data_IF_843244466162
#
_entry.id   IF_843244466162
#
_cell.length_a   1.000
_cell.length_b   1.000
_cell.length_c   1.000
_cell.angle_alpha   90.00
_cell.angle_beta   90.00
_cell.angle_gamma   90.00
#
_symmetry.space_group_name_H-M   'P 1'
#
loop_
_entity.id
_entity.type
_entity.pdbx_description
1 polymer ?
#
# COMPACT_ATOMS: atom_id res chain seq x y z
N UNK A 1 -3.56 25.14 -12.52
CA UNK A 1 -4.41 25.07 -11.46
C UNK A 1 -5.62 24.38 -11.51
N UNK A 2 -5.89 23.05 -10.61
CA UNK A 2 -6.83 22.68 -10.91
C UNK A 2 -7.89 22.54 -10.21
N UNK A 3 -9.16 23.36 -11.10
CA UNK A 3 -10.23 23.46 -10.52
C UNK A 3 -11.61 22.63 -10.56
N UNK A 4 -12.12 22.63 -9.68
CA UNK A 4 -13.38 21.34 -9.64
C UNK A 4 -14.77 21.89 -10.45
N UNK A 5 -14.89 20.94 -11.34
CA UNK A 5 -16.40 21.40 -12.06
C UNK A 5 -17.24 21.49 -10.95
N UNK A 6 -18.96 21.87 -11.46
CA UNK A 6 -19.61 21.54 -11.02
C UNK A 6 -20.42 20.06 -10.77
N UNK A 7 -20.48 19.91 -10.04
CA UNK A 7 -21.27 18.41 -10.22
C UNK A 7 -22.71 18.66 -10.72
N UNK A 8 -22.10 17.65 -11.98
CA UNK A 8 -23.48 17.90 -13.42
C UNK A 8 -24.36 16.43 -12.98
N UNK A 9 -25.49 16.84 -12.85
CA UNK A 9 -26.88 15.75 -13.06
C UNK A 9 -27.44 15.22 -14.63
N UNK A 10 -26.62 14.76 -15.09
CA UNK A 10 -26.62 14.59 -16.17
C UNK A 10 -27.01 13.05 -16.43
N UNK A 11 -27.48 12.48 -17.62
CA UNK A 11 -28.38 11.36 -17.89
C UNK A 11 -27.07 10.27 -18.49
N UNK A 12 -25.88 10.03 -17.62
CA UNK A 12 -25.15 9.06 -17.63
C UNK A 12 -25.74 7.74 -17.41
N UNK A 13 -25.56 6.57 -18.36
CA UNK A 13 -26.22 5.33 -17.87
C UNK A 13 -25.65 4.71 -16.89
N UNK A 14 -24.28 5.26 -15.97
CA UNK A 14 -23.30 4.59 -15.10
C UNK A 14 -24.12 4.78 -13.88
N UNK A 15 -24.63 6.09 -13.98
CA UNK A 15 -25.14 6.51 -12.69
C UNK A 15 -26.80 6.60 -12.66
N UNK A 16 -27.26 6.51 -13.69
CA UNK A 16 -28.82 6.25 -13.84
C UNK A 16 -29.67 4.86 -13.73
N UNK A 17 -28.63 4.05 -13.96
CA UNK A 17 -29.33 2.80 -14.01
C UNK A 17 -29.11 1.84 -12.99
N UNK A 18 -28.71 2.33 -11.77
CA UNK A 18 -28.19 1.53 -10.87
C UNK A 18 -29.05 1.76 -9.88
N UNK A 19 -29.83 0.82 -8.77
CA UNK A 19 -30.64 1.47 -7.97
C UNK A 19 -29.82 1.84 -6.64
N UNK A 20 -29.09 2.05 -6.23
CA UNK A 20 -28.51 2.36 -5.72
C UNK A 20 -27.39 3.77 -5.56
N UNK A 21 -27.40 4.99 -4.64
CA UNK A 21 -26.38 6.08 -4.78
C UNK A 21 -25.38 5.82 -5.73
N UNK A 22 -25.14 6.67 -6.87
CA UNK A 22 -23.96 6.27 -7.60
C UNK A 22 -23.61 7.86 -8.23
N UNK A 23 -22.06 8.17 -8.38
CA UNK A 23 -21.73 9.02 -8.61
C UNK A 23 -20.39 8.31 -10.07
N UNK A 24 -19.61 9.53 -11.08
CA UNK A 24 -19.09 8.98 -12.26
C UNK A 24 -17.90 9.76 -11.35
N UNK A 25 -16.88 9.58 -11.53
CA UNK A 25 -15.69 10.76 -10.81
C UNK A 25 -14.65 10.60 -12.23
N UNK A 26 -14.54 11.65 -13.20
CA UNK A 26 -14.18 11.94 -14.27
C UNK A 26 -12.57 12.91 -13.88
N UNK A 27 -11.67 12.12 -13.69
CA UNK A 27 -10.18 13.10 -13.56
C UNK A 27 -9.21 13.19 -14.71
N UNK A 28 -8.33 13.95 -14.84
CA UNK A 28 -7.62 14.26 -15.83
C UNK A 28 -7.94 14.05 -17.25
N UNK A 29 -7.32 15.15 -18.30
CA UNK A 29 -7.49 14.10 -19.28
C UNK A 29 -6.14 14.04 -20.08
N UNK A 30 -6.26 12.54 -20.57
CA UNK A 30 -5.34 12.07 -21.97
C UNK A 30 -4.45 12.55 -22.70
N UNK A 31 -5.00 13.74 -23.06
CA UNK A 31 -4.93 14.37 -24.42
C UNK A 31 -4.11 15.83 -23.49
N UNK A 32 -4.01 15.71 -22.22
CA UNK A 32 -3.47 16.80 -21.79
C UNK A 32 -1.60 16.54 -20.79
N UNK A 33 -0.78 16.69 -21.12
CA UNK A 33 0.40 16.27 -20.92
C UNK A 33 0.75 16.52 -19.10
N UNK A 34 0.00 17.58 -18.54
CA UNK A 34 0.67 17.97 -17.29
C UNK A 34 -0.46 17.12 -16.83
N UNK A 35 -1.71 16.52 -16.67
CA UNK A 35 -2.21 15.67 -16.34
C UNK A 35 -1.77 14.38 -16.54
N UNK A 36 -1.46 14.35 -17.56
CA UNK A 36 -0.67 12.29 -17.62
C UNK A 36 0.91 12.60 -17.34
N UNK A 37 0.91 13.33 -16.60
CA UNK A 37 2.34 13.19 -15.54
C UNK A 37 2.18 12.51 -13.88
N UNK A 38 0.71 13.24 -13.72
CA UNK A 38 0.32 12.84 -12.39
C UNK A 38 -0.94 11.59 -12.78
N UNK A 39 -1.85 11.16 -13.70
CA UNK A 39 -2.31 10.24 -14.32
C UNK A 39 -1.18 8.70 -14.22
N UNK A 40 -0.32 9.06 -14.89
CA UNK A 40 0.84 7.86 -15.08
C UNK A 40 1.51 7.49 -13.32
N UNK A 41 1.42 8.20 -12.61
CA UNK A 41 2.03 8.19 -11.42
C UNK A 41 1.10 7.05 -10.03
N UNK A 42 1.66 6.50 -10.03
CA UNK A 42 0.68 5.11 -8.98
C UNK A 42 0.64 5.93 -8.01
N UNK A 43 1.27 6.65 -7.53
CA UNK A 43 0.92 7.48 -5.76
C UNK A 43 0.20 8.23 -6.04
N UNK A 44 0.13 8.94 -7.39
CA UNK A 44 -1.35 10.03 -7.24
C UNK A 44 -2.51 9.08 -7.61
N UNK A 45 -2.71 7.83 -8.61
CA UNK A 45 -4.15 6.92 -8.16
C UNK A 45 -3.89 5.95 -6.71
N UNK A 46 -2.79 5.69 -5.99
CA UNK A 46 -3.08 5.47 -4.64
C UNK A 46 -3.94 6.55 -3.82
N UNK A 47 -3.80 8.02 -3.75
CA UNK A 47 -4.02 8.99 -3.01
C UNK A 47 -5.52 9.15 -3.59
N UNK A 48 -5.63 9.19 -4.81
CA UNK A 48 -7.03 9.47 -5.30
C UNK A 48 -8.11 8.75 -5.22
N UNK A 49 -7.98 7.02 -5.34
CA UNK A 49 -8.58 5.86 -4.68
C UNK A 49 -8.39 5.49 -3.30
N UNK A 50 -7.61 6.22 -2.57
CA UNK A 50 -8.04 6.67 -0.98
C UNK A 50 -8.96 7.56 -0.39
N UNK A 51 -8.82 8.32 -1.74
CA UNK A 51 -9.64 9.51 -1.00
C UNK A 51 -11.55 9.33 -1.35
N UNK A 52 -11.20 8.30 -2.77
CA UNK A 52 -12.38 7.81 -2.75
C UNK A 52 -13.26 7.11 -1.76
N UNK A 53 -12.14 5.84 -1.63
CA UNK A 53 -12.56 5.40 -0.25
C UNK A 53 -13.16 6.04 0.88
N UNK A 54 -12.15 6.42 1.74
CA UNK A 54 -13.15 7.89 2.65
C UNK A 54 -14.02 8.20 2.04
N UNK A 55 -14.29 9.12 0.90
CA UNK A 55 -15.36 9.69 1.01
C UNK A 55 -16.77 8.50 1.29
N UNK A 56 -16.71 7.54 0.82
CA UNK A 56 -17.87 6.56 0.68
C UNK A 56 -18.44 5.97 2.08
N UNK A 57 -16.83 5.97 3.10
CA UNK A 57 -17.12 5.39 4.50
C UNK A 57 -17.89 6.80 5.16
N UNK A 58 -17.27 8.33 4.97
CA UNK A 58 -18.35 8.84 5.25
C UNK A 58 -19.67 9.41 5.01
N UNK A 59 -20.10 9.00 3.21
CA UNK A 59 -21.30 9.32 2.77
C UNK A 59 -22.08 8.05 3.74
N UNK A 60 -21.62 6.74 4.11
CA UNK A 60 -22.08 5.57 4.72
C UNK A 60 -22.57 6.17 6.14
N UNK A 61 -21.35 7.00 6.64
CA UNK A 61 -21.73 7.38 8.21
C UNK A 61 -23.07 8.59 7.95
N UNK A 62 -22.92 9.45 7.18
CA UNK A 62 -24.19 10.37 6.58
C UNK A 62 -25.47 10.04 6.43
N UNK A 63 -25.31 8.80 5.82
CA UNK A 63 -26.75 8.26 5.20
C UNK A 63 -27.59 7.12 6.46
N UNK A 64 -26.32 6.68 7.02
CA UNK A 64 -27.17 5.53 7.84
C UNK A 64 -26.65 5.68 9.37
N UNK A 65 -25.85 6.61 9.54
CA UNK A 65 -25.53 6.97 11.59
C UNK A 65 -24.39 5.47 11.87
N UNK A 66 -24.00 4.87 10.90
CA UNK A 66 -22.64 4.03 11.19
C UNK A 66 -21.45 5.02 11.40
N UNK A 67 -21.02 4.31 12.18
CA UNK A 67 -19.65 4.32 12.93
C UNK A 67 -18.42 3.65 11.79
N UNK A 68 -17.39 4.52 11.57
CA UNK A 68 -16.18 4.07 10.76
C UNK A 68 -15.23 4.48 11.14
N UNK A 69 -14.06 3.61 10.81
CA UNK A 69 -12.71 3.75 10.75
C UNK A 69 -12.23 3.10 9.84
N UNK A 70 -10.81 3.96 9.62
CA UNK A 70 -10.16 3.97 8.34
C UNK A 70 -9.12 3.11 8.51
N UNK A 71 -8.73 1.75 7.47
CA UNK A 71 -8.04 1.41 7.44
C UNK A 71 -6.44 2.05 7.48
N UNK A 72 -5.35 1.32 7.92
CA UNK A 72 -4.27 2.38 8.12
C UNK A 72 -3.33 2.25 6.65
N UNK A 73 -2.37 2.97 6.32
CA UNK A 73 -1.34 3.36 5.67
C UNK A 73 -0.10 2.18 5.36
N UNK A 74 0.01 1.69 4.68
CA UNK A 74 1.01 0.90 4.44
C UNK A 74 2.58 0.80 5.24
N UNK A 75 3.33 0.63 6.33
CA UNK A 75 4.18 0.37 6.78
C UNK A 75 5.49 0.84 5.90
N UNK A 76 6.24 1.88 6.40
CA UNK A 76 7.98 2.54 5.65
C UNK A 76 8.95 1.94 6.67
N UNK A 77 9.74 2.26 5.85
CA UNK A 77 11.17 2.22 6.87
C UNK A 77 11.39 1.14 6.88
N UNK A 78 11.22 -0.14 6.13
CA UNK A 78 11.40 -1.53 6.70
C UNK A 78 13.24 -2.09 6.93
N UNK A 79 13.35 -2.45 7.92
CA UNK A 79 14.79 -2.91 7.94
C UNK A 79 14.91 -4.32 8.67
N UNK A 80 15.87 -5.17 8.00
CA UNK A 80 16.02 -6.44 8.32
C UNK A 80 17.47 -6.39 8.86
N UNK A 81 17.62 -7.36 10.26
CA UNK A 81 18.96 -7.63 10.80
C UNK A 81 19.12 -9.02 11.55
N UNK A 82 20.82 -10.02 11.04
CA UNK A 82 21.01 -10.92 11.72
C UNK A 82 20.69 -10.62 13.24
N UNK A 83 20.90 -10.97 14.71
CA UNK A 83 20.88 -11.02 15.41
C UNK A 83 21.29 -12.55 15.98
N UNK A 84 22.63 -13.57 15.74
CA UNK A 84 22.77 -14.52 16.13
C UNK A 84 21.93 -15.32 15.52
N UNK A 85 21.49 -16.49 15.30
CA UNK A 85 20.53 -17.04 14.81
C UNK A 85 18.97 -16.82 14.66
N UNK A 86 19.03 -15.52 14.92
CA UNK A 86 17.69 -14.82 15.30
C UNK A 86 17.62 -13.85 14.12
N UNK A 87 16.29 -13.83 13.42
CA UNK A 87 16.34 -12.23 12.21
C UNK A 87 15.36 -11.40 12.90
N UNK A 88 15.64 -10.43 13.16
CA UNK A 88 14.51 -9.41 13.39
C UNK A 88 14.63 -8.77 12.17
N UNK A 89 13.25 -8.01 12.25
CA UNK A 89 12.09 -7.51 11.33
C UNK A 89 12.01 -6.30 12.07
N UNK A 90 11.92 -4.38 11.41
CA UNK A 90 11.58 -3.43 12.03
C UNK A 90 10.53 -2.64 11.10
N UNK A 91 10.03 -1.88 11.21
CA UNK A 91 9.26 -0.79 10.45
C UNK A 91 8.55 0.33 11.15
N UNK A 92 8.40 1.68 10.54
CA UNK A 92 7.69 2.29 10.91
C UNK A 92 6.11 2.59 10.64
N UNK A 93 5.61 2.69 11.27
CA UNK A 93 4.11 3.38 11.11
C UNK A 93 3.71 4.29 9.62
N UNK A 94 3.01 4.47 8.94
CA UNK A 94 2.62 5.57 8.29
C UNK A 94 1.47 6.50 8.89
N UNK A 95 1.53 7.33 9.12
CA UNK A 95 0.33 8.54 9.37
C UNK A 95 -0.42 9.03 8.70
N UNK A 96 -1.83 9.10 8.64
CA UNK A 96 -2.82 9.42 7.71
C UNK A 96 -2.59 10.89 8.12
N UNK A 97 -2.26 12.11 8.03
CA UNK A 97 -2.44 13.27 9.23
C UNK A 97 -3.64 13.71 8.38
N UNK A 98 -4.65 13.54 7.51
CA UNK A 98 -5.89 13.95 7.21
C UNK A 98 -6.82 13.09 7.77
N UNK A 99 -6.44 11.84 8.30
CA UNK A 99 -7.31 10.80 9.16
C UNK A 99 -6.89 9.83 10.33
N UNK A 100 -7.54 11.14 11.45
CA UNK A 100 -6.86 10.34 12.34
C UNK A 100 -7.06 8.86 13.16
N UNK A 101 -8.70 8.53 12.28
CA UNK A 101 -8.97 7.06 12.01
C UNK A 101 -8.35 6.39 11.84
N UNK A 102 -7.12 6.32 11.05
CA UNK A 102 -6.48 5.30 10.13
C UNK A 102 -5.38 4.69 10.89
N UNK A 103 -5.00 5.18 12.49
CA UNK A 103 -3.63 4.91 13.10
C UNK A 103 -3.96 3.32 13.47
N UNK A 104 -2.55 2.28 13.33
CA UNK A 104 -2.42 1.10 13.40
C UNK A 104 -2.68 0.90 14.70
N UNK A 105 -3.42 -0.25 14.83
CA UNK A 105 -3.44 -1.03 16.06
C UNK A 105 -2.18 -2.74 16.19
N UNK A 106 -2.34 -2.79 15.55
CA UNK A 106 -1.64 -3.77 15.07
C UNK A 106 -1.04 -3.94 13.81
N UNK A 107 -0.01 -5.20 13.39
CA UNK A 107 0.54 -5.56 12.26
C UNK A 107 -0.01 -7.16 11.46
N UNK A 108 0.39 -7.32 10.60
CA UNK A 108 0.55 -8.87 10.46
C UNK A 108 1.69 -8.95 9.28
N UNK A 109 2.89 -9.46 10.13
CA UNK A 109 4.08 -10.13 9.81
C UNK A 109 3.89 -11.18 8.91
N UNK A 110 3.49 -11.60 7.28
CA UNK A 110 3.79 -12.53 6.54
C UNK A 110 5.04 -12.98 6.27
N UNK A 111 5.53 -14.21 6.35
CA UNK A 111 6.64 -14.54 6.17
C UNK A 111 6.66 -15.72 4.92
N UNK A 112 7.76 -16.47 4.29
CA UNK A 112 7.77 -17.28 3.56
C UNK A 112 9.42 -18.09 3.23
N UNK A 113 9.21 -18.85 3.18
CA UNK A 113 10.59 -19.52 3.40
C UNK A 113 11.72 -20.18 2.00
N UNK A 114 12.54 -19.63 1.14
CA UNK A 114 12.67 -19.39 -0.39
C UNK A 114 11.81 -19.38 -1.63
N UNK A 115 11.27 -19.99 -1.90
CA UNK A 115 10.24 -19.77 -3.17
C UNK A 115 8.99 -20.53 -2.62
N UNK A 116 8.72 -21.13 -1.43
CA UNK A 116 6.81 -21.44 -0.80
C UNK A 116 6.31 -20.04 -0.74
N UNK A 117 4.69 -21.11 -0.35
CA UNK A 117 3.95 -19.93 -0.52
C UNK A 117 3.84 -19.68 1.26
N UNK A 118 3.26 -18.03 1.12
CA UNK A 118 3.12 -17.31 2.01
C UNK A 118 2.43 -17.87 3.17
N UNK A 119 2.82 -17.36 4.77
CA UNK A 119 1.78 -18.07 6.24
C UNK A 119 0.68 -17.14 5.82
N UNK A 120 -0.06 -17.36 6.54
CA UNK A 120 -1.19 -16.41 7.31
C UNK A 120 -0.99 -16.00 8.07
N UNK A 121 0.11 -14.75 8.34
CA UNK A 121 1.08 -13.84 9.13
C UNK A 121 0.63 -14.24 11.09
N UNK A 122 1.51 -13.56 10.83
CA UNK A 122 2.10 -13.36 12.80
C UNK A 122 1.26 -11.93 13.61
N UNK A 123 0.26 -12.25 14.38
CA UNK A 123 -0.50 -10.99 14.65
C UNK A 123 0.62 -10.16 15.36
N UNK A 124 1.17 -8.70 15.45
CA UNK A 124 2.17 -8.50 16.69
C UNK A 124 1.94 -6.70 16.98
N UNK A 125 1.84 -6.23 18.03
CA UNK A 125 1.50 -4.83 18.17
C UNK A 125 2.65 -4.11 18.12
N UNK A 126 3.77 -4.72 18.52
CA UNK A 126 5.02 -3.64 18.26
C UNK A 126 5.39 -3.73 16.42
N UNK A 127 6.15 -2.56 16.35
CA UNK A 127 6.75 -2.33 15.44
C UNK A 127 8.06 -2.70 15.00
N UNK A 128 7.97 -4.44 15.64
CA UNK A 128 9.22 -4.94 15.25
C UNK A 128 9.05 -6.91 15.50
N UNK A 129 9.50 -7.81 14.43
CA UNK A 129 9.42 -8.95 15.34
C UNK A 129 10.29 -9.85 14.73
N UNK A 130 10.85 -10.47 15.75
CA UNK A 130 11.97 -11.41 15.87
C UNK A 130 11.58 -12.91 15.72
N UNK A 131 12.32 -13.59 14.75
CA UNK A 131 11.91 -15.10 14.87
C UNK A 131 13.75 -15.64 14.53
N UNK A 132 13.40 -17.30 14.80
CA UNK A 132 14.72 -18.12 14.30
C UNK A 132 14.99 -18.42 13.42
N UNK A 133 16.10 -18.59 12.94
CA UNK A 133 15.94 -18.52 11.50
C UNK A 133 16.93 -19.65 11.06
N UNK A 134 16.92 -20.50 10.05
CA UNK A 134 17.46 -21.62 9.77
C UNK A 134 18.51 -21.52 8.92
N UNK A 135 19.98 -21.84 8.96
CA UNK A 135 20.98 -21.88 7.65
C UNK A 135 20.23 -22.43 6.53
N UNK A 136 21.25 -21.81 5.02
CA UNK A 136 20.57 -22.61 4.17
C UNK A 136 18.79 -22.06 3.62
N UNK A 137 18.23 -21.19 4.39
CA UNK A 137 17.13 -20.63 4.06
C UNK A 137 17.07 -18.96 3.80
N UNK A 138 15.97 -18.92 2.58
CA UNK A 138 15.72 -17.52 2.68
C UNK A 138 14.36 -17.10 3.07
N UNK A 139 14.56 -16.31 3.61
CA UNK A 139 13.06 -15.96 4.30
C UNK A 139 12.70 -14.37 3.56
N UNK A 140 11.38 -14.31 3.54
CA UNK A 140 10.56 -13.62 2.86
C UNK A 140 9.96 -12.53 3.61
N UNK A 141 9.63 -11.60 3.30
CA UNK A 141 8.67 -11.08 4.82
C UNK A 141 8.03 -9.55 4.10
N UNK A 142 7.19 -9.79 4.55
CA UNK A 142 5.93 -8.63 4.46
C UNK A 142 5.48 -7.83 5.61
N UNK A 143 4.95 -6.68 5.51
CA UNK A 143 4.13 -6.23 7.03
C UNK A 143 2.90 -5.35 6.55
N UNK A 144 1.89 -6.14 7.15
CA UNK A 144 0.65 -5.07 6.67
C UNK A 144 0.20 -4.33 8.51
N UNK A 145 -0.15 -3.19 8.07
CA UNK A 145 -0.94 -2.60 9.25
C UNK A 145 -2.18 -2.67 9.11
N UNK A 146 -2.70 -2.64 10.60
CA UNK A 146 -4.26 -3.02 11.06
C UNK A 146 -4.71 -2.18 11.89
N UNK A 147 -6.00 -2.01 12.35
CA UNK A 147 -7.02 -1.38 12.75
C UNK A 147 -8.80 -1.97 12.81
N UNK A 148 -9.66 -1.39 13.33
CA UNK A 148 -10.79 -2.26 13.77
C UNK A 148 -11.17 -2.03 11.84
N UNK A 149 -10.94 -0.99 11.13
CA UNK A 149 -11.31 -0.35 9.73
C UNK A 149 -10.73 -1.32 8.26
N UNK A 150 -9.86 -2.25 8.42
CA UNK A 150 -9.34 -3.73 8.23
C UNK A 150 -7.40 -3.40 8.32
N UNK A 151 -7.08 -3.75 7.01
CA UNK A 151 -5.73 -3.74 6.84
C UNK A 151 -5.04 -2.99 5.43
N UNK A 152 -3.95 -2.37 6.22
CA UNK A 152 -3.41 -1.64 4.23
C UNK A 152 -2.68 -2.78 3.45
N UNK A 153 -2.58 -2.30 2.38
CA UNK A 153 -1.48 -3.18 1.71
C UNK A 153 -0.44 -3.51 2.54
N UNK A 154 0.15 -4.69 1.78
CA UNK A 154 1.61 -4.86 2.28
C UNK A 154 2.79 -4.32 1.96
N UNK A 155 3.89 -4.29 2.78
CA UNK A 155 4.56 -3.38 2.27
C UNK A 155 5.53 -3.69 1.36
N UNK A 156 6.31 -3.42 1.29
CA UNK A 156 7.68 -4.21 -0.05
C UNK A 156 8.03 -5.03 1.07
N UNK A 157 8.92 -5.49 -0.09
CA UNK A 157 9.32 -7.26 -0.29
C UNK A 157 11.12 -7.04 0.75
N UNK A 158 11.26 -7.21 1.72
CA UNK A 158 12.40 -7.23 2.22
C UNK A 158 12.92 -9.28 2.24
N UNK A 159 13.81 -9.45 1.70
CA UNK A 159 14.80 -10.79 2.42
C UNK A 159 16.16 -11.15 2.78
N UNK A 160 16.01 -11.91 4.01
CA UNK A 160 17.10 -12.41 4.78
C UNK A 160 17.74 -13.90 3.80
N UNK A 161 19.23 -14.18 4.01
CA UNK A 161 19.30 -15.31 3.81
C UNK A 161 20.52 -15.94 4.97
N UNK A 162 20.33 -16.66 5.07
CA UNK A 162 21.25 -17.46 6.77
C UNK A 162 22.15 -18.35 5.79
N UNK A 163 23.59 -18.23 5.26
CA UNK A 163 24.50 -18.76 4.95
C UNK A 163 24.63 -19.98 6.04
N UNK A 164 25.12 -21.30 5.37
CA UNK A 164 25.20 -22.59 6.46
C UNK A 164 26.91 -22.12 7.25
N UNK A 165 27.92 -21.37 6.37
CA UNK A 165 28.74 -21.19 6.75
C UNK A 165 28.99 -19.79 6.93
N UNK A 166 29.38 -19.19 8.30
CA UNK A 166 29.61 -17.55 8.46
C UNK A 166 30.82 -17.33 7.69
N UNK A 167 30.48 -16.22 6.86
CA UNK A 167 31.45 -16.03 5.76
C UNK A 167 31.82 -14.27 5.82
N UNK A 168 31.01 -13.81 6.43
CA UNK A 168 30.79 -12.64 7.20
C UNK A 168 29.40 -12.18 6.62
N UNK A 169 28.92 -10.79 6.97
CA UNK A 169 28.11 -10.22 6.58
C UNK A 169 27.80 -9.31 5.76
N UNK A 170 26.87 -9.41 4.86
CA UNK A 170 26.48 -8.46 3.71
C UNK A 170 24.99 -7.23 4.32
N UNK A 171 25.39 -6.26 3.73
CA UNK A 171 24.80 -5.57 3.92
C UNK A 171 23.73 -5.14 2.48
N UNK A 172 22.23 -5.46 2.08
CA UNK A 172 22.00 -4.81 1.13
C UNK A 172 20.79 -3.77 1.38
N UNK A 173 21.22 -2.27 1.10
CA UNK A 173 20.42 -1.33 0.85
C UNK A 173 19.59 -1.20 -0.43
N UNK A 174 18.24 -1.52 -0.69
CA UNK A 174 17.45 -0.92 -1.30
C UNK A 174 17.33 0.70 -1.78
N UNK A 175 17.52 1.20 -2.39
CA UNK A 175 17.33 2.93 -2.77
C UNK A 175 16.54 3.22 -3.84
N UNK A 176 15.86 2.14 -4.74
CA UNK A 176 14.68 2.11 -5.21
C UNK A 176 13.37 2.36 -4.51
N UNK A 177 13.32 3.65 -4.13
CA UNK A 177 11.69 4.13 -3.91
C UNK A 177 10.76 3.62 -5.48
N UNK A 178 11.40 3.32 -6.24
CA UNK A 178 10.44 3.54 -7.86
C UNK A 178 9.62 2.59 -7.95
N UNK A 179 8.35 3.13 -7.76
CA UNK A 179 7.09 2.10 -8.68
C UNK A 179 6.99 2.39 -9.93
N UNK A 180 7.50 1.55 -10.62
CA UNK A 180 8.01 1.66 -11.97
C UNK A 180 6.08 2.13 -12.59
N UNK A 181 6.30 3.44 -13.55
CA UNK A 181 5.07 3.63 -14.23
C UNK A 181 5.69 2.89 -15.97
N UNK A 182 4.68 3.08 -16.26
CA UNK A 182 5.03 2.19 -18.01
C UNK A 182 5.77 3.18 -18.66
N UNK A 183 6.72 2.00 -18.85
CA UNK A 183 7.87 2.76 -19.87
C UNK A 183 7.66 3.61 -21.15
N UNK A 184 8.25 4.66 -21.14
CA UNK A 184 7.91 5.68 -22.54
C UNK A 184 8.56 5.43 -23.39
N UNK A 185 8.11 4.74 -24.65
CA UNK A 185 8.23 4.58 -25.68
C UNK A 185 7.97 5.85 -26.54
N UNK A 186 8.85 6.27 -27.45
CA UNK A 186 8.54 6.57 -28.74
C UNK A 186 8.07 5.74 -29.74
N UNK A 187 6.99 6.10 -30.20
CA UNK A 187 6.63 5.55 -31.63
C UNK A 187 6.94 6.73 -32.98
N UNK A 188 7.49 5.97 -34.00
CA UNK A 188 7.92 6.66 -35.24
C UNK A 188 6.01 7.14 -36.11
N UNK A 189 5.11 6.21 -35.33
CA UNK A 189 3.49 6.13 -36.30
C UNK A 189 3.14 7.30 -35.04
N UNK A 190 2.99 7.27 -33.87
CA UNK A 190 1.38 7.70 -32.77
C UNK A 190 1.98 9.12 -31.99
N UNK A 191 3.72 8.87 -32.45
CA UNK A 191 4.28 10.17 -31.89
C UNK A 191 4.98 9.93 -29.86
#
# INVERSE_FOLDING_TARGET
>A
EWTRRQLDNSSYAEVRHPKVPAVLLELLSHQNMTDMQYGLDPRVRFTISRAMYKSFLKFIHEQYGTDYVVQPLPVHGMAMSRLGEEIRVSWQSTLDVLEPTAKPSYYIVYTRTNDGDWNNGVRVTKNEYTFTAEAGTRYDIRVAAGNAGGLSFKSELLSAYIAPEDKGNVLIVNGFTRVSGPEWWSDSIYG
#
